data_IF_464937327911
#
_entry.id   IF_464937327911
#
_cell.length_a   1.000
_cell.length_b   1.000
_cell.length_c   1.000
_cell.angle_alpha   90.00
_cell.angle_beta   90.00
_cell.angle_gamma   90.00
#
_symmetry.space_group_name_H-M   'P 1'
#
loop_
_entity.id
_entity.type
_entity.pdbx_description
1 polymer ?
#
# COMPACT_ATOMS: atom_id res chain seq x y z
N UNK A 1 14.01 -18.38 10.66
CA UNK A 1 13.71 -17.97 9.81
C UNK A 1 13.90 -18.37 9.42
N UNK A 2 14.26 -18.33 9.38
CA UNK A 2 14.15 -17.88 8.70
C UNK A 2 14.44 -17.93 7.34
N UNK A 3 14.44 -17.73 7.06
CA UNK A 3 15.08 -17.74 5.68
C UNK A 3 14.61 -18.88 4.91
N UNK A 4 14.36 -20.14 5.28
CA UNK A 4 13.43 -20.62 4.65
C UNK A 4 11.98 -20.16 4.95
N UNK A 5 12.25 -19.10 5.38
CA UNK A 5 10.59 -18.50 5.37
C UNK A 5 10.64 -17.89 3.96
N UNK A 6 10.78 -17.88 3.25
CA UNK A 6 11.07 -17.40 1.68
C UNK A 6 10.32 -18.19 0.69
N UNK A 7 10.18 -19.89 1.17
CA UNK A 7 9.88 -20.78 0.62
C UNK A 7 8.32 -20.93 1.05
N UNK A 8 8.40 -20.58 2.73
CA UNK A 8 6.74 -20.81 2.86
C UNK A 8 6.23 -19.86 2.55
N UNK A 9 6.58 -18.52 2.26
CA UNK A 9 5.73 -17.45 1.74
C UNK A 9 5.45 -17.81 0.40
N UNK A 10 5.78 -18.34 -0.69
CA UNK A 10 5.19 -18.43 -1.96
C UNK A 10 4.58 -19.84 -2.13
N UNK A 11 4.38 -20.70 -0.70
CA UNK A 11 3.34 -21.67 -0.70
C UNK A 11 1.68 -20.93 -0.84
N UNK A 12 0.94 -21.92 -1.71
CA UNK A 12 -0.53 -20.99 -1.36
C UNK A 12 -1.12 -21.09 0.02
N UNK A 13 -0.99 -22.41 0.33
CA UNK A 13 -1.65 -22.52 1.26
C UNK A 13 -1.30 -21.82 2.07
N UNK A 14 -0.09 -21.89 2.87
CA UNK A 14 0.89 -20.80 3.95
C UNK A 14 -0.21 -19.46 4.01
N UNK A 15 -0.64 -19.06 2.31
CA UNK A 15 -0.83 -17.72 2.49
C UNK A 15 -2.59 -17.78 2.75
N UNK A 16 -3.08 -18.88 2.36
CA UNK A 16 -4.72 -19.11 2.85
C UNK A 16 -4.59 -19.22 4.55
N UNK A 17 -3.40 -19.52 5.63
CA UNK A 17 -3.61 -20.14 6.44
C UNK A 17 -2.97 -18.30 7.15
N UNK A 18 -2.74 -17.66 6.62
CA UNK A 18 -2.35 -16.04 6.92
C UNK A 18 -3.80 -15.53 7.91
N UNK A 19 -3.66 -14.89 8.70
CA UNK A 19 -4.63 -14.56 9.22
C UNK A 19 -4.14 -12.84 9.33
N UNK A 20 -4.75 -12.29 8.09
CA UNK A 20 -4.55 -10.91 7.96
C UNK A 20 -5.58 -9.65 8.78
N UNK A 21 -5.50 -8.55 8.93
CA UNK A 21 -6.40 -7.70 9.37
C UNK A 21 -5.75 -6.55 8.80
N UNK A 22 -6.74 -6.13 7.90
CA UNK A 22 -6.23 -4.61 7.55
C UNK A 22 -6.18 -3.88 8.37
N UNK A 23 -4.89 -2.74 8.22
CA UNK A 23 -5.03 -1.75 8.93
C UNK A 23 -4.79 -0.05 8.39
N UNK A 24 -5.16 -0.48 7.11
CA UNK A 24 -4.91 1.05 6.40
C UNK A 24 -5.62 0.80 4.91
N UNK A 25 -5.98 1.43 4.56
CA UNK A 25 -6.60 1.63 3.46
C UNK A 25 -7.04 2.79 3.04
N UNK A 26 -6.26 3.08 1.71
CA UNK A 26 -6.93 4.84 1.10
C UNK A 26 -6.65 4.57 -0.60
N UNK A 27 -7.73 5.31 -1.05
CA UNK A 27 -7.51 5.54 -2.92
C UNK A 27 -6.79 6.95 -3.02
N UNK A 28 -5.74 6.33 -3.72
CA UNK A 28 -4.59 7.27 -4.20
C UNK A 28 -5.24 8.56 -5.16
N UNK A 29 -4.39 9.25 -4.50
CA UNK A 29 -4.69 10.39 -5.23
C UNK A 29 -3.58 11.19 -6.09
N UNK A 30 -3.65 11.62 -6.92
CA UNK A 30 -2.54 12.13 -8.08
C UNK A 30 -1.16 12.83 -7.13
N UNK A 31 -1.30 13.34 -6.02
CA UNK A 31 -0.35 13.45 -5.49
C UNK A 31 0.63 12.29 -5.15
N UNK A 32 -0.07 11.24 -4.36
CA UNK A 32 0.20 9.94 -4.13
C UNK A 32 1.11 9.17 -5.41
N UNK A 33 0.31 9.33 -6.52
CA UNK A 33 0.95 8.72 -7.15
C UNK A 33 2.42 9.63 -8.24
N UNK A 34 2.40 10.89 -7.99
CA UNK A 34 3.35 12.04 -8.68
C UNK A 34 4.99 11.16 -8.12
N UNK A 35 5.29 11.27 -9.58
CA UNK A 35 7.20 11.26 -9.33
C UNK A 35 7.40 12.92 -8.39
N UNK A 36 6.70 13.54 -8.82
CA UNK A 36 7.53 14.47 -7.96
C UNK A 36 7.79 14.33 -6.44
N UNK A 37 6.55 14.14 -5.88
CA UNK A 37 6.15 13.78 -4.69
C UNK A 37 7.07 12.58 -3.75
N UNK A 38 6.72 11.39 -4.73
CA UNK A 38 7.55 10.32 -4.52
C UNK A 38 6.81 9.74 -2.23
N UNK A 39 6.15 9.77 -2.18
CA UNK A 39 5.24 8.99 -1.08
C UNK A 39 3.64 8.98 -1.57
N UNK A 40 3.29 8.11 0.02
CA UNK A 40 1.91 7.79 -0.06
C UNK A 40 1.75 8.34 1.65
N UNK A 41 1.05 9.58 1.08
CA UNK A 41 0.61 10.37 2.55
C UNK A 41 -0.23 9.89 3.04
N UNK A 42 -0.02 9.35 4.95
CA UNK A 42 -1.01 8.92 5.55
C UNK A 42 -1.55 9.84 6.58
N UNK A 43 -3.06 10.08 7.01
CA UNK A 43 -3.40 11.00 7.37
C UNK A 43 -2.90 10.70 8.75
N UNK A 44 -3.09 11.65 9.34
CA UNK A 44 -2.40 11.75 11.21
C UNK A 44 -3.29 10.68 12.04
N UNK A 45 -4.38 10.83 11.47
CA UNK A 45 -5.72 9.65 11.95
C UNK A 45 -5.16 8.31 12.32
N UNK A 46 -4.51 7.94 11.55
CA UNK A 46 -4.11 6.46 11.34
C UNK A 46 -2.22 6.48 12.24
N UNK A 47 -2.12 7.14 12.83
CA UNK A 47 -1.07 7.26 13.54
C UNK A 47 -1.05 6.16 14.39
N UNK A 48 0.38 5.42 14.33
CA UNK A 48 0.30 3.63 14.85
C UNK A 48 0.10 2.45 14.12
N UNK A 49 -0.92 2.97 12.86
CA UNK A 49 -1.65 1.63 12.07
C UNK A 49 -0.95 0.16 12.14
N UNK A 50 0.58 0.52 11.59
CA UNK A 50 1.75 0.00 11.41
C UNK A 50 2.24 -0.89 12.49
N UNK A 51 1.87 -0.48 13.54
CA UNK A 51 2.31 -0.96 15.30
C UNK A 51 3.09 -0.18 15.48
N UNK A 52 3.25 -0.64 16.96
CA UNK A 52 4.38 0.70 18.03
C UNK A 52 5.76 0.67 17.31
N UNK A 53 6.21 -0.68 17.01
CA UNK A 53 7.44 -0.68 16.80
C UNK A 53 8.09 0.07 15.58
N UNK A 54 6.84 0.60 14.07
CA UNK A 54 6.96 0.62 12.72
C UNK A 54 6.42 2.06 13.16
N UNK A 55 6.38 3.20 14.52
CA UNK A 55 5.70 4.41 14.21
C UNK A 55 6.92 5.49 14.47
N UNK A 56 6.65 6.50 13.72
CA UNK A 56 8.09 7.70 13.82
C UNK A 56 7.55 8.53 14.68
N UNK A 57 8.78 9.23 15.45
CA UNK A 57 8.19 10.24 16.45
C UNK A 57 9.47 10.65 16.37
N UNK A 58 9.28 12.26 17.00
CA UNK A 58 10.06 13.26 16.95
C UNK A 58 11.87 13.31 17.05
N UNK A 59 11.93 11.41 17.78
CA UNK A 59 12.82 11.25 17.84
C UNK A 59 13.73 10.69 16.97
N UNK A 60 12.72 9.59 16.14
CA UNK A 60 12.86 9.30 15.32
C UNK A 60 12.12 9.18 14.31
N UNK A 61 12.59 9.87 13.18
CA UNK A 61 11.60 10.14 12.69
C UNK A 61 10.87 9.56 11.14
N UNK A 62 11.85 8.44 10.85
CA UNK A 62 12.04 7.79 9.92
C UNK A 62 12.14 6.69 10.40
N UNK A 63 10.94 5.80 10.39
CA UNK A 63 11.35 4.34 10.37
C UNK A 63 11.14 3.20 9.02
N UNK A 64 12.32 2.46 9.12
CA UNK A 64 11.92 1.08 7.93
C UNK A 64 11.28 0.19 8.12
N UNK A 65 10.11 -0.29 7.17
CA UNK A 65 9.38 -1.14 7.55
C UNK A 65 8.99 -1.89 6.34
N UNK A 66 9.04 -3.34 6.59
CA UNK A 66 9.17 -4.30 5.67
C UNK A 66 7.96 -4.51 5.38
N UNK A 67 7.67 -4.44 4.06
CA UNK A 67 6.10 -5.15 4.29
C UNK A 67 6.38 -5.86 3.06
N UNK A 68 5.08 -6.96 2.72
CA UNK A 68 5.27 -8.48 1.55
C UNK A 68 3.67 -8.28 0.30
N UNK A 69 4.15 -8.17 -0.41
CA UNK A 69 2.91 -7.93 -1.46
C UNK A 69 1.94 -8.89 -1.53
N UNK A 70 1.07 -9.13 -1.41
CA UNK A 70 0.46 -10.08 -1.01
C UNK A 70 -0.17 -10.84 -2.56
N UNK A 71 0.76 -9.91 -3.48
CA UNK A 71 0.27 -11.08 -4.79
C UNK A 71 1.33 -12.00 -5.33
N UNK A 72 2.77 -11.23 -4.77
CA UNK A 72 3.46 -11.96 -5.62
C UNK A 72 4.47 -12.24 -4.32
N UNK A 73 4.59 -12.34 -3.22
CA UNK A 73 5.47 -12.39 -2.23
C UNK A 73 7.07 -11.70 -2.29
N UNK A 74 6.76 -10.64 -2.91
CA UNK A 74 7.98 -9.84 -3.34
C UNK A 74 7.95 -8.97 -2.02
N UNK A 75 9.02 -8.43 -1.16
CA UNK A 75 9.32 -7.63 -0.04
C UNK A 75 9.90 -6.56 -0.50
N UNK A 76 9.27 -5.27 0.02
CA UNK A 76 9.46 -4.20 -0.29
C UNK A 76 9.98 -3.43 0.77
N UNK A 77 11.07 -2.58 1.17
CA UNK A 77 11.61 -1.78 2.46
C UNK A 77 11.04 -0.55 2.33
N UNK A 78 9.92 -0.28 2.71
CA UNK A 78 9.71 1.06 2.90
C UNK A 78 10.17 2.20 3.46
N UNK A 79 9.90 3.28 3.91
CA UNK A 79 10.59 4.48 4.81
C UNK A 79 9.39 4.62 5.43
N UNK A 80 8.97 4.64 6.71
CA UNK A 80 7.62 5.16 6.96
C UNK A 80 8.15 6.81 8.05
N UNK A 81 7.75 7.82 7.79
CA UNK A 81 8.41 9.08 7.95
C UNK A 81 7.06 9.64 8.35
N UNK A 82 7.93 10.54 9.27
CA UNK A 82 6.53 12.17 10.18
C UNK A 82 6.84 12.98 9.18
N UNK A 83 6.00 13.87 8.74
CA UNK A 83 5.98 14.70 8.23
C UNK A 83 5.35 16.00 8.98
N UNK A 84 6.60 16.43 9.42
CA UNK A 84 6.54 17.91 10.29
C UNK A 84 5.48 18.91 10.30
N UNK A 85 5.41 19.18 9.04
CA UNK A 85 4.27 20.35 8.54
C UNK A 85 3.02 20.68 9.25
N UNK A 86 2.47 18.96 9.45
CA UNK A 86 1.30 19.04 10.02
C UNK A 86 0.76 17.77 10.52
N UNK A 87 1.98 16.99 11.03
CA UNK A 87 1.68 15.43 11.88
C UNK A 87 0.84 14.78 11.13
N UNK A 88 1.50 14.78 9.99
CA UNK A 88 1.13 13.73 9.02
C UNK A 88 2.42 12.53 8.89
N UNK A 89 1.60 11.25 8.68
CA UNK A 89 2.79 10.36 8.14
C UNK A 89 2.87 10.38 6.39
N UNK A 90 4.37 9.60 6.34
CA UNK A 90 4.14 9.05 4.99
C UNK A 90 4.75 7.84 5.07
N UNK A 91 4.26 7.13 3.49
CA UNK A 91 5.32 6.22 3.34
C UNK A 91 5.97 6.35 2.06
N UNK A 92 7.46 5.94 2.32
CA UNK A 92 8.49 6.63 0.88
C UNK A 92 9.33 5.41 0.92
N UNK A 93 10.75 5.73 0.47
CA UNK A 93 11.66 4.69 0.08
C UNK A 93 11.32 4.04 -1.07
N UNK A 94 10.90 2.45 -1.00
CA UNK A 94 10.29 2.07 -2.17
C UNK A 94 9.33 2.52 -2.45
N UNK A 95 8.39 3.21 -2.25
CA UNK A 95 7.16 3.82 -3.11
C UNK A 95 7.29 3.93 -4.64
N UNK A 96 8.13 4.85 -4.98
CA UNK A 96 8.42 4.84 -6.34
C UNK A 96 8.26 3.12 -7.02
N UNK A 97 9.38 2.65 -6.64
CA UNK A 97 9.44 1.44 -7.47
C UNK A 97 7.93 0.34 -6.86
N UNK A 98 7.49 0.69 -6.10
CA UNK A 98 6.42 -0.27 -5.83
C UNK A 98 4.94 0.63 -6.76
N UNK A 99 5.24 1.64 -7.07
CA UNK A 99 3.91 2.24 -7.74
C UNK A 99 4.46 1.91 -9.17
N UNK A 100 5.51 1.70 -9.62
CA UNK A 100 6.10 1.71 -11.39
C UNK A 100 5.59 0.35 -11.57
N UNK A 101 6.29 -0.72 -10.47
CA UNK A 101 5.94 -1.90 -10.63
C UNK A 101 4.95 -2.90 -10.60
N UNK A 102 4.30 -1.99 -9.73
CA UNK A 102 2.63 -2.12 -10.02
C UNK A 102 1.80 -1.29 -11.19
N UNK A 103 2.36 -0.40 -11.56
CA UNK A 103 1.66 0.21 -12.42
C UNK A 103 0.02 1.12 -11.80
N UNK A 104 0.66 1.96 -10.31
CA UNK A 104 -0.46 2.29 -9.68
C UNK A 104 -1.23 3.53 -10.49
N UNK A 105 -1.77 3.86 -10.50
CA UNK A 105 -2.96 4.96 -10.71
C UNK A 105 -3.50 5.58 -9.73
N UNK A 106 -4.35 7.13 -10.30
CA UNK A 106 -4.79 7.40 -9.35
C UNK A 106 -6.29 6.96 -9.26
N UNK A 107 -6.78 6.62 -8.27
CA UNK A 107 -8.13 6.00 -7.64
C UNK A 107 -7.51 4.72 -7.82
N UNK A 108 -6.93 3.99 -7.87
CA UNK A 108 -6.26 2.39 -7.13
C UNK A 108 -6.50 2.94 -5.94
N UNK A 109 -6.58 1.86 -5.16
CA UNK A 109 -6.77 1.97 -4.40
C UNK A 109 -5.47 0.88 -3.29
N UNK A 110 -5.16 1.14 -1.99
CA UNK A 110 -4.10 0.49 -1.43
C UNK A 110 -4.29 0.32 0.18
N UNK A 111 -4.72 -1.24 0.01
CA UNK A 111 -4.56 -1.84 1.72
C UNK A 111 -3.32 -2.59 1.90
N UNK A 112 -3.29 -2.32 3.42
CA UNK A 112 -1.92 -2.55 4.29
C UNK A 112 -2.68 -3.86 5.16
N UNK A 113 -1.92 -4.74 5.87
CA UNK A 113 -2.25 -5.37 6.41
C UNK A 113 -2.16 -6.17 7.58
N UNK A 114 -1.93 -6.50 8.48
CA UNK A 114 -1.10 -6.99 9.56
C UNK A 114 -1.53 -8.68 9.29
N UNK A 115 -0.26 -9.53 9.89
CA UNK A 115 -0.42 -10.63 9.97
C UNK A 115 -0.53 -10.96 11.98
N UNK A 116 -1.79 -11.08 12.00
CA UNK A 116 -1.96 -11.52 13.65
C UNK A 116 -0.85 -12.45 14.58
N UNK A 117 -0.69 -13.29 13.40
CA UNK A 117 -0.16 -14.74 14.17
C UNK A 117 1.48 -14.15 14.00
N UNK A 118 2.19 -13.42 13.38
CA UNK A 118 3.61 -12.77 13.65
C UNK A 118 4.09 -11.46 13.34
N UNK A 119 3.10 -10.42 13.21
CA UNK A 119 3.15 -9.14 13.28
C UNK A 119 3.77 -9.16 11.77
N UNK A 120 3.98 -9.48 10.76
CA UNK A 120 4.50 -9.18 9.51
C UNK A 120 3.26 -8.37 8.98
N UNK A 121 3.81 -7.50 8.00
CA UNK A 121 2.78 -6.22 7.47
C UNK A 121 2.92 -6.60 5.38
N UNK A 122 1.68 -6.63 5.45
CA UNK A 122 1.56 -6.90 3.83
C UNK A 122 0.83 -5.99 2.97
N UNK A 123 1.25 -5.63 1.96
CA UNK A 123 0.15 -4.76 1.05
C UNK A 123 -0.01 -5.40 -0.52
N UNK A 124 -1.04 -4.82 -1.55
CA UNK A 124 -1.79 -5.23 -1.98
C UNK A 124 -2.54 -3.63 -2.31
N UNK A 125 -2.84 -3.92 -3.68
CA UNK A 125 -3.60 -2.71 -4.81
C UNK A 125 -4.96 -3.56 -5.36
N UNK A 126 -5.77 -2.62 -5.22
CA UNK A 126 -7.23 -2.94 -6.11
C UNK A 126 -7.14 -1.90 -7.16
N UNK A 127 -7.48 -2.07 -8.02
CA UNK A 127 -7.91 -1.40 -9.08
C UNK A 127 -8.99 -0.43 -9.09
N UNK A 128 -9.12 0.91 -9.46
CA UNK A 128 -10.58 1.08 -9.75
C UNK A 128 -11.28 0.79 -10.11
N UNK A 129 -12.58 0.71 -9.91
CA UNK A 129 -13.55 0.47 -10.43
C UNK A 129 -14.03 0.07 -11.91
N UNK A 130 -14.29 -1.39 -12.40
CA UNK A 130 -14.99 -1.48 -13.73
C UNK A 130 -16.11 -0.76 -13.83
N UNK A 131 -16.96 -0.78 -13.12
CA UNK A 131 -18.33 -0.23 -13.21
C UNK A 131 -18.06 1.18 -13.41
N UNK A 132 -17.40 2.04 -12.58
CA UNK A 132 -17.31 3.94 -13.37
C UNK A 132 -17.12 3.98 -15.15
N UNK A 133 -16.40 2.78 -15.65
CA UNK A 133 -15.97 3.05 -16.56
C UNK A 133 -17.39 2.25 -17.87
N UNK A 134 -18.46 1.23 -17.15
CA UNK A 134 -19.16 0.98 -17.60
C UNK A 134 -20.32 2.02 -17.87
N UNK A 135 -20.20 2.83 -16.91
CA UNK A 135 -21.61 3.69 -16.86
C UNK A 135 -21.13 4.50 -17.96
N UNK A 136 -19.97 5.33 -17.80
CA UNK A 136 -19.07 6.36 -19.15
C UNK A 136 -19.85 5.65 -20.40
N UNK A 137 -19.32 4.20 -20.65
CA UNK A 137 -19.48 3.93 -21.99
C UNK A 137 -20.99 3.60 -22.08
N UNK A 138 -21.63 3.56 -21.07
CA UNK A 138 -23.45 3.82 -21.77
C UNK A 138 -23.73 5.02 -22.16
N UNK A 139 -23.10 5.75 -20.92
CA UNK A 139 -23.61 7.14 -21.27
C UNK A 139 -23.00 8.18 -22.52
N UNK A 140 -21.58 8.10 -22.78
CA UNK A 140 -21.19 8.39 -24.08
C UNK A 140 -20.78 7.35 -25.40
N UNK A 141 -21.73 6.60 -25.15
CA UNK A 141 -21.33 5.67 -26.08
C UNK A 141 -21.99 6.27 -27.33
N UNK A 142 -22.35 6.87 -26.97
CA UNK A 142 -22.54 7.40 -26.94
C UNK A 142 -21.38 8.33 -27.34
N UNK A 143 -20.71 8.59 -27.12
CA UNK A 143 -19.75 8.76 -27.42
C UNK A 143 -18.50 8.20 -27.54
N UNK A 144 -18.36 7.90 -27.22
CA UNK A 144 -17.69 7.17 -27.75
C UNK A 144 -17.30 6.08 -27.86
N UNK A 145 -18.03 6.08 -27.75
CA UNK A 145 -17.91 5.14 -28.40
C UNK A 145 -18.09 5.40 -28.73
N UNK A 146 -17.89 5.99 -28.67
CA UNK A 146 -17.82 6.51 -29.06
C UNK A 146 -17.27 6.36 -28.69
N UNK A 147 -16.99 6.14 -28.58
CA UNK A 147 -16.55 6.18 -28.03
C UNK A 147 -15.47 6.15 -28.48
#
# INVERSE_FOLDING_TARGET
KPIHADVVMTDPENVAERQLHEVFRKKLTSSDVSRQQDRLLMAKERRGCLGKHNTPSPENRDVNVDMWDECDGRKYSFVHGLWTSNGSYVLKGKWRSFCDFKCLNVGDTIVISMDDSDGTIWIRHERATIELTRRSNTSSMLYAASL
#
